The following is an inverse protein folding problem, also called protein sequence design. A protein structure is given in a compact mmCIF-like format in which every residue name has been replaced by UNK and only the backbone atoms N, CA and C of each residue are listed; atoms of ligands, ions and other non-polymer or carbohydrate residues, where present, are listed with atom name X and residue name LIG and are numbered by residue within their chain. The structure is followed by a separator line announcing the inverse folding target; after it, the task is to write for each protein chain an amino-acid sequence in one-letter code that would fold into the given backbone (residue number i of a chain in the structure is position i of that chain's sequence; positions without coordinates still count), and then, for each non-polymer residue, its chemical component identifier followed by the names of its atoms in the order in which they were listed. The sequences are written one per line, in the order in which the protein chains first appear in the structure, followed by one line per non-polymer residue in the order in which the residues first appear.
data_IF_147970432607
#
_entry.id   IF_147970432607
#
_cell.length_a   1.000
_cell.length_b   1.000
_cell.length_c   1.000
_cell.angle_alpha   90.00
_cell.angle_beta   90.00
_cell.angle_gamma   90.00
#
_symmetry.space_group_name_H-M   'P 1'
#
loop_
_entity.id
_entity.type
_entity.pdbx_description
1 polymer ?
#
# COMPACT_ATOMS: atom_id res chain seq x y z
N UNK A 1 -14.06 -7.75 -10.11
CA UNK A 1 -13.53 -6.63 -11.24
C UNK A 1 -12.00 -6.38 -10.81
N UNK A 2 -11.00 -6.68 -12.00
CA UNK A 2 -9.67 -5.70 -11.80
C UNK A 2 -9.80 -4.19 -11.67
N UNK A 3 -8.83 -3.25 -11.34
CA UNK A 3 -9.27 -2.07 -11.19
C UNK A 3 -9.24 -1.27 -12.71
N UNK A 4 -8.61 -1.95 -13.62
CA UNK A 4 -8.43 -1.29 -14.96
C UNK A 4 -10.00 -1.30 -15.50
N UNK A 5 -10.58 -2.67 -14.93
CA UNK A 5 -12.42 -3.17 -15.71
C UNK A 5 -12.97 -2.03 -14.71
N UNK A 6 -12.59 -2.16 -13.60
CA UNK A 6 -13.73 -1.09 -12.03
C UNK A 6 -13.67 0.45 -12.99
N UNK A 7 -12.35 1.70 -13.21
CA UNK A 7 -12.38 2.28 -13.82
C UNK A 7 -12.54 2.07 -15.26
N UNK A 8 -13.16 1.71 -16.36
CA UNK A 8 -13.33 1.58 -17.36
C UNK A 8 -12.06 1.84 -18.58
N UNK A 9 -10.73 1.93 -18.23
CA UNK A 9 -9.69 1.72 -18.50
C UNK A 9 -9.40 0.30 -19.64
N UNK A 10 -9.53 -0.91 -18.91
CA UNK A 10 -8.69 -1.77 -19.49
C UNK A 10 -8.63 -1.82 -21.02
N UNK A 11 -7.46 -2.24 -21.41
CA UNK A 11 -7.09 -2.64 -22.73
C UNK A 11 -6.67 -0.99 -23.28
N UNK A 12 -6.31 0.10 -22.57
CA UNK A 12 -6.14 1.01 -22.90
C UNK A 12 -4.74 1.35 -23.13
N UNK A 13 -4.03 1.74 -24.28
CA UNK A 13 -2.23 1.95 -24.09
C UNK A 13 -1.47 2.47 -22.72
N UNK A 14 -1.78 2.94 -21.94
CA UNK A 14 -1.74 3.27 -21.18
C UNK A 14 -1.51 3.03 -19.36
N UNK A 15 -2.69 1.85 -19.48
CA UNK A 15 -2.32 1.07 -18.33
C UNK A 15 -0.86 0.23 -18.63
N UNK A 16 -1.19 0.19 -16.65
CA UNK A 16 0.53 -0.87 -16.54
C UNK A 16 -0.13 -1.93 -15.53
N UNK A 17 -0.16 -2.71 -16.04
CA UNK A 17 -0.84 -3.79 -15.39
C UNK A 17 0.30 -4.38 -14.19
N UNK A 18 0.18 -4.64 -13.12
CA UNK A 18 1.70 -5.03 -12.06
C UNK A 18 1.10 -6.30 -12.01
N UNK A 19 2.30 -7.29 -12.27
CA UNK A 19 1.95 -8.31 -11.36
C UNK A 19 2.99 -8.64 -9.88
N UNK A 20 2.83 -9.20 -8.80
CA UNK A 20 3.63 -9.67 -7.71
C UNK A 20 4.65 -10.03 -7.94
N UNK A 21 5.91 -9.99 -7.63
CA UNK A 21 7.29 -10.30 -7.99
C UNK A 21 7.64 -9.96 -9.57
N UNK A 22 7.22 -9.56 -10.42
CA UNK A 22 7.47 -9.23 -11.17
C UNK A 22 8.13 -7.54 -11.47
N UNK A 23 9.18 -7.60 -11.93
CA UNK A 23 9.70 -6.37 -12.12
C UNK A 23 10.06 -5.65 -13.04
N UNK A 24 9.01 -4.65 -13.51
CA UNK A 24 8.93 -3.42 -14.43
C UNK A 24 10.12 -2.28 -14.24
N UNK A 25 10.54 -1.09 -15.37
CA UNK A 25 10.67 -0.36 -15.19
C UNK A 25 9.55 0.74 -16.01
N UNK A 26 9.37 2.29 -15.39
CA UNK A 26 9.28 3.22 -15.55
C UNK A 26 10.08 4.43 -15.90
N UNK A 27 10.76 5.06 -16.75
CA UNK A 27 11.82 6.04 -16.78
C UNK A 27 12.90 5.78 -16.35
N UNK A 28 13.65 6.09 -15.15
CA UNK A 28 14.69 5.67 -14.68
C UNK A 28 14.58 4.42 -13.13
N UNK A 29 13.14 4.69 -13.03
CA UNK A 29 13.00 3.40 -12.09
C UNK A 29 12.70 2.29 -12.36
N UNK A 30 13.40 1.56 -11.22
CA UNK A 30 12.96 -0.24 -11.54
C UNK A 30 11.59 -0.08 -10.51
N UNK A 31 10.91 -1.02 -10.63
CA UNK A 31 9.67 -1.24 -9.47
C UNK A 31 9.85 -2.42 -9.42
N UNK A 32 9.37 -2.86 -8.53
CA UNK A 32 9.30 -4.17 -7.82
C UNK A 32 8.29 -4.45 -7.10
N UNK A 33 6.64 -4.47 -7.57
CA UNK A 33 5.65 -4.62 -6.50
C UNK A 33 6.01 -6.19 -6.05
N UNK A 34 5.06 -6.28 -4.27
CA UNK A 34 5.46 -7.39 -3.58
C UNK A 34 3.54 -7.62 -3.25
N UNK A 35 3.14 -8.98 -2.79
CA UNK A 35 2.31 -9.26 -2.16
C UNK A 35 2.25 -8.07 -0.48
N UNK A 36 1.66 -7.96 -0.07
CA UNK A 36 0.71 -7.38 0.75
C UNK A 36 -0.59 -8.20 1.87
N UNK A 37 -0.96 -8.09 3.14
CA UNK A 37 -1.47 -8.50 3.96
C UNK A 37 -2.88 -7.41 3.87
N UNK A 38 -3.80 -8.43 2.96
CA UNK A 38 -5.18 -7.31 3.45
C UNK A 38 -6.13 -7.88 3.40
N UNK A 39 -7.35 -7.59 3.58
CA UNK A 39 -8.97 -8.52 3.07
C UNK A 39 -8.70 -8.10 1.60
N UNK A 40 -8.47 -7.24 0.77
CA UNK A 40 -7.93 -7.75 -0.42
C UNK A 40 -7.16 -7.66 -1.50
N UNK A 41 -7.27 -8.24 -2.70
CA UNK A 41 -5.51 -7.85 -3.23
C UNK A 41 -4.74 -6.90 -2.97
N UNK A 42 -3.78 -6.57 -2.51
CA UNK A 42 -3.02 -5.62 -1.89
C UNK A 42 -1.56 -5.00 -2.48
N UNK A 43 -1.09 -4.73 -2.94
CA UNK A 43 0.29 -4.79 -3.21
C UNK A 43 1.54 -3.60 -2.34
N UNK A 44 2.81 -4.02 -2.20
CA UNK A 44 3.75 -2.56 -1.69
C UNK A 44 4.78 -2.62 -2.68
N UNK A 45 5.45 -1.76 -3.22
CA UNK A 45 6.56 -1.23 -3.98
C UNK A 45 8.31 -1.33 -3.32
N UNK A 46 8.70 -1.93 -3.94
CA UNK A 46 10.26 -1.77 -4.24
C UNK A 46 10.75 -0.94 -5.01
N UNK A 47 10.99 0.78 -5.11
CA UNK A 47 10.94 1.34 -6.22
C UNK A 47 12.87 1.63 -5.99
N UNK A 48 13.69 1.80 -6.97
CA UNK A 48 14.85 2.18 -7.15
C UNK A 48 15.32 2.90 -8.29
N UNK A 49 16.19 3.97 -8.52
CA UNK A 49 16.98 4.58 -9.66
C UNK A 49 18.11 4.06 -10.00
N UNK A 50 18.64 2.91 -8.97
CA UNK A 50 19.73 2.80 -9.65
C UNK A 50 21.18 3.02 -8.22
N UNK A 51 20.76 4.10 -7.63
CA UNK A 51 21.58 4.37 -6.33
C UNK A 51 20.83 4.37 -5.33
N UNK A 52 19.65 5.01 -4.97
CA UNK A 52 18.52 5.00 -3.76
C UNK A 52 17.67 4.00 -3.87
N UNK A 53 17.31 3.36 -2.98
CA UNK A 53 16.13 2.44 -2.77
C UNK A 53 14.91 2.71 -2.03
N UNK A 54 13.53 3.00 -2.24
CA UNK A 54 12.62 3.03 -1.37
C UNK A 54 11.49 2.04 -1.40
N UNK A 55 11.41 1.63 -0.19
CA UNK A 55 10.49 0.97 0.32
C UNK A 55 8.91 1.32 0.45
N UNK A 56 8.09 1.57 -0.14
CA UNK A 56 6.32 1.56 -0.23
C UNK A 56 5.70 0.79 0.20
N UNK A 57 4.94 0.63 1.19
CA UNK A 57 4.16 -0.04 2.06
C UNK A 57 3.02 0.45 1.97
N UNK A 58 1.77 0.14 1.02
CA UNK A 58 0.39 0.56 1.47
C UNK A 58 -0.38 0.01 2.73
N UNK A 59 -1.68 0.27 3.08
CA UNK A 59 -2.49 -0.45 3.56
C UNK A 59 -2.38 -2.02 3.71
N UNK A 60 -1.80 -2.19 5.17
CA UNK A 60 -1.67 -3.44 5.30
C UNK A 60 -1.80 -4.16 6.51
N UNK A 61 -2.56 -5.30 7.03
CA UNK A 61 -2.08 -5.52 8.31
C UNK A 61 -0.99 -5.74 9.07
N UNK A 62 0.15 -6.41 7.97
CA UNK A 62 1.38 -7.12 8.54
C UNK A 62 2.33 -7.26 6.91
N UNK A 63 3.54 -6.58 7.21
CA UNK A 63 4.41 -6.98 6.26
C UNK A 63 5.34 -8.14 6.61
N UNK A 64 5.08 -9.32 5.72
CA UNK A 64 5.76 -10.61 6.22
C UNK A 64 6.84 -10.52 5.35
N UNK A 65 7.71 -9.56 4.46
CA UNK A 65 8.86 -9.49 3.82
C UNK A 65 10.09 -8.31 4.41
N UNK A 66 11.44 -9.00 4.75
CA UNK A 66 12.04 -7.96 4.82
C UNK A 66 13.15 -7.67 3.79
N UNK A 67 13.94 -6.18 3.99
CA UNK A 67 14.12 -5.45 2.76
C UNK A 67 15.65 -5.43 3.46
N UNK A 68 16.95 -5.14 2.62
CA UNK A 68 18.14 -4.56 2.77
C UNK A 68 18.31 -2.88 2.03
N UNK A 69 19.30 -2.93 2.20
CA UNK A 69 19.52 -1.50 1.78
C UNK A 69 19.02 -0.38 1.09
N UNK A 70 17.67 -0.49 2.37
CA UNK A 70 16.74 0.34 2.01
C UNK A 70 17.08 2.25 2.42
N UNK A 71 17.15 2.84 1.42
CA UNK A 71 17.35 4.31 1.85
C UNK A 71 16.33 5.36 2.89
N UNK A 72 14.94 4.78 2.03
CA UNK A 72 13.77 5.63 2.16
C UNK A 72 12.49 4.27 2.79
N UNK A 73 12.03 4.63 3.63
CA UNK A 73 11.05 3.85 3.70
C UNK A 73 9.06 4.81 3.86
N UNK A 74 8.52 4.67 3.10
CA UNK A 74 7.30 5.04 3.09
C UNK A 74 6.29 4.41 3.21
N UNK A 75 5.15 4.16 4.86
CA UNK A 75 4.27 3.35 5.05
C UNK A 75 2.73 4.27 5.21
N UNK A 76 1.88 3.93 4.47
CA UNK A 76 0.77 4.32 4.95
C UNK A 76 0.16 4.47 6.47
N UNK A 77 -0.29 5.06 6.76
CA UNK A 77 -0.60 5.32 8.27
C UNK A 77 -2.31 5.68 8.17
N UNK A 78 -2.95 5.17 8.22
CA UNK A 78 -4.34 5.12 8.16
C UNK A 78 -5.45 5.65 9.37
N UNK A 79 -4.37 5.72 10.41
CA UNK A 79 -5.70 5.86 11.77
C UNK A 79 -4.70 5.93 12.99
N UNK A 80 -4.54 7.35 13.98
CA UNK A 80 -3.72 7.81 15.20
C UNK A 80 -4.82 6.59 16.24
N UNK A 81 -4.38 6.05 16.62
CA UNK A 81 -4.90 5.06 18.00
C UNK A 81 -5.30 6.05 19.27
N UNK A 82 -4.29 7.55 19.33
CA UNK A 82 -4.68 8.36 20.19
C UNK A 82 -5.98 9.45 19.54
N UNK A 83 -5.96 10.01 18.44
CA UNK A 83 -7.26 10.40 17.73
C UNK A 83 -8.78 9.76 18.01
N UNK A 84 -7.98 7.98 17.37
CA UNK A 84 -9.77 7.40 17.40
C UNK A 84 -9.84 7.27 18.57
N UNK A 85 -9.16 7.12 20.60
CA UNK A 85 -9.39 7.02 21.37
C UNK A 85 -10.25 8.24 21.75
N UNK A 86 -9.84 9.34 21.76
CA UNK A 86 -10.58 10.56 21.86
C UNK A 86 -11.58 11.06 21.24
N UNK A 87 -12.22 10.46 19.88
CA UNK A 87 -13.40 10.35 19.49
C UNK A 87 -14.43 9.74 19.90
N UNK A 88 -13.65 8.10 20.69
CA UNK A 88 -14.75 7.50 21.33
C UNK A 88 -14.75 8.37 22.42
N UNK A 89 -14.08 8.41 23.62
CA UNK A 89 -14.16 9.60 24.82
C UNK A 89 -15.27 10.64 24.37
N UNK A 90 -15.28 11.45 23.27
CA UNK A 90 -16.36 12.72 23.16
C UNK A 90 -17.66 11.77 22.07
N UNK A 91 -17.96 10.69 22.69
CA UNK A 91 -18.74 10.52 21.45
C UNK A 91 -19.17 10.53 20.42
N UNK A 92 -18.29 10.89 19.96
CA UNK A 92 -18.24 11.64 18.28
C UNK A 92 -17.76 10.22 17.36
N UNK A 93 -17.45 8.95 17.79
CA UNK A 93 -16.88 8.04 17.10
C UNK A 93 -18.06 6.74 18.17
N UNK A 94 -18.50 5.64 17.12
CA UNK A 94 -19.13 4.32 18.53
C UNK A 94 -17.81 3.47 18.09
N UNK A 95 -17.45 2.89 19.01
CA UNK A 95 -16.44 2.06 19.45
C UNK A 95 -16.35 0.61 18.29
N UNK A 96 -17.61 0.22 18.18
CA UNK A 96 -17.82 -1.23 16.71
C UNK A 96 -17.28 -0.32 15.04
N UNK A 97 -17.03 1.09 15.25
CA UNK A 97 -16.50 1.36 14.16
C UNK A 97 -15.02 2.00 13.86
N UNK A 98 -14.29 2.04 15.10
CA UNK A 98 -13.08 2.15 15.37
C UNK A 98 -12.20 0.65 15.58
N UNK A 99 -12.76 -0.54 16.10
CA UNK A 99 -12.80 -1.89 15.89
C UNK A 99 -12.18 -2.40 14.41
N UNK A 100 -13.49 -2.15 13.47
CA UNK A 100 -12.49 -1.70 12.00
C UNK A 100 -11.68 -1.22 11.18
N UNK A 101 -11.41 0.01 11.93
CA UNK A 101 -9.93 0.99 11.07
C UNK A 101 -8.80 0.29 11.70
N UNK A 102 -8.79 -0.33 12.68
CA UNK A 102 -7.43 -1.17 13.44
C UNK A 102 -7.26 -2.40 12.99
N UNK A 103 -8.78 -2.61 12.91
CA UNK A 103 -8.54 -4.88 12.02
C UNK A 103 -7.21 -4.61 10.79
#
# INVERSE_FOLDING_TARGET
KDTAEAIYVAGHHKVVYITPKIQFSIGNFTILPFELEHDVPNVGFLITDGEEKLLYITDTYYCRYTFKDVNHIMVECNHSYEILNQRVDDGCLHEKRMERLIQ
#
